data_IF_594757890765
#
_entry.id   IF_594757890765
#
_cell.length_a   1.000
_cell.length_b   1.000
_cell.length_c   1.000
_cell.angle_alpha   90.00
_cell.angle_beta   90.00
_cell.angle_gamma   90.00
#
_symmetry.space_group_name_H-M   'P 1'
#
loop_
_entity.id
_entity.type
_entity.pdbx_description
1 polymer ?
#
# COMPACT_ATOMS: atom_id res chain seq x y z
N UNK A 1 -8.95 13.04 -1.50
CA UNK A 1 -9.24 11.96 -0.36
C UNK A 1 -8.09 12.05 0.46
N UNK A 2 -7.98 12.20 1.70
CA UNK A 2 -6.81 12.17 2.26
C UNK A 2 -6.47 10.37 2.87
N UNK A 3 -7.11 9.63 2.34
CA UNK A 3 -7.51 8.29 3.71
C UNK A 3 -6.79 7.57 3.22
N UNK A 4 -6.45 7.41 1.53
CA UNK A 4 -5.47 6.32 0.79
C UNK A 4 -4.48 6.04 1.41
N UNK A 5 -3.04 7.13 1.75
CA UNK A 5 -2.31 7.12 2.46
C UNK A 5 -2.03 6.44 3.65
N UNK A 6 -3.07 6.70 4.44
CA UNK A 6 -3.30 6.21 5.78
C UNK A 6 -3.76 4.69 5.63
N UNK A 7 -4.12 4.19 4.72
CA UNK A 7 -4.75 2.81 4.68
C UNK A 7 -3.07 2.03 4.35
N UNK A 8 -2.60 2.69 3.41
CA UNK A 8 -1.30 2.40 2.92
C UNK A 8 -0.10 2.23 4.19
N UNK A 9 -0.50 3.59 5.19
CA UNK A 9 1.03 3.51 6.15
C UNK A 9 0.38 2.34 7.06
N UNK A 10 -0.77 2.03 7.19
CA UNK A 10 -1.06 0.51 8.32
C UNK A 10 -0.48 -0.53 7.55
N UNK A 11 -0.06 -0.93 6.37
CA UNK A 11 -0.01 -2.06 5.70
C UNK A 11 1.81 -2.20 5.13
N UNK A 12 2.19 -1.14 5.60
CA UNK A 12 3.88 -1.02 5.57
C UNK A 12 4.62 -1.99 6.83
N UNK A 13 5.47 -2.73 6.72
CA UNK A 13 6.47 -2.89 8.33
C UNK A 13 6.96 -1.78 8.78
N UNK A 14 7.64 -1.51 9.60
CA UNK A 14 8.47 -0.23 9.87
C UNK A 14 9.94 -0.66 9.88
N UNK A 15 10.72 0.28 9.41
CA UNK A 15 12.13 0.33 9.09
C UNK A 15 12.19 0.34 7.55
N UNK A 16 11.15 -0.27 6.67
CA UNK A 16 11.44 0.11 5.07
C UNK A 16 10.05 1.02 4.54
N UNK A 17 9.46 2.39 5.52
CA UNK A 17 8.81 2.47 5.26
C UNK A 17 9.22 3.79 4.08
N UNK A 18 10.52 4.27 3.64
CA UNK A 18 10.55 5.00 2.82
C UNK A 18 10.84 4.13 1.42
N UNK A 19 11.40 3.21 0.99
CA UNK A 19 11.48 2.23 0.14
C UNK A 19 10.05 2.10 -0.25
N UNK A 20 8.97 1.51 0.51
CA UNK A 20 7.60 1.34 -0.34
C UNK A 20 6.95 2.30 -0.71
N UNK A 21 7.11 3.82 0.21
CA UNK A 21 6.70 5.33 -0.37
C UNK A 21 6.94 5.30 -1.42
N UNK A 22 7.94 5.16 -1.37
CA UNK A 22 9.13 5.74 -2.56
C UNK A 22 8.52 4.94 -4.30
N UNK A 23 8.51 3.78 -3.59
CA UNK A 23 7.90 2.69 -4.45
C UNK A 23 6.19 3.21 -5.41
N UNK A 24 5.74 2.89 -4.07
CA UNK A 24 3.99 3.47 -3.95
C UNK A 24 4.07 5.06 -5.54
N UNK A 25 4.80 5.92 -4.83
CA UNK A 25 4.86 7.09 -5.72
C UNK A 25 4.98 7.22 -7.17
N UNK A 26 6.13 6.08 -7.21
CA UNK A 26 6.89 5.64 -8.66
C UNK A 26 5.87 5.07 -9.64
N UNK A 27 5.14 4.34 -8.77
CA UNK A 27 3.96 3.53 -9.54
C UNK A 27 2.79 4.38 -10.23
N UNK A 28 2.65 5.32 -8.88
CA UNK A 28 1.42 6.41 -9.13
C UNK A 28 1.85 7.62 -10.01
N UNK A 29 2.97 7.97 -10.23
CA UNK A 29 3.79 8.68 -11.40
C UNK A 29 3.74 8.19 -12.32
N UNK A 30 4.73 7.15 -12.63
CA UNK A 30 4.90 6.74 -13.73
C UNK A 30 3.48 6.24 -14.65
N UNK A 31 2.80 5.31 -14.38
CA UNK A 31 1.54 5.09 -15.04
C UNK A 31 0.58 6.11 -15.55
N UNK A 32 0.86 7.59 -15.02
CA UNK A 32 -0.19 8.15 -15.23
C UNK A 32 -0.34 8.87 -16.78
N UNK A 33 1.42 9.01 -16.93
CA UNK A 33 2.41 9.79 -18.26
C UNK A 33 2.68 8.69 -19.09
N UNK A 34 2.21 7.63 -19.07
CA UNK A 34 2.60 6.55 -20.04
C UNK A 34 1.23 6.69 -20.95
N UNK A 35 0.28 6.54 -20.56
CA UNK A 35 -1.18 5.95 -21.38
C UNK A 35 -0.77 7.61 -22.26
N UNK A 36 -0.72 9.12 -22.09
CA UNK A 36 -0.23 9.70 -22.94
C UNK A 36 0.30 10.00 -23.70
N UNK A 37 1.27 10.01 -23.31
CA UNK A 37 2.55 9.46 -24.16
C UNK A 37 2.13 8.72 -25.09
N UNK A 38 2.15 7.56 -25.15
CA UNK A 38 1.44 6.52 -25.74
C UNK A 38 0.47 6.66 -27.02
N UNK A 39 -0.42 7.88 -26.44
CA UNK A 39 -1.71 8.42 -27.62
C UNK A 39 -1.38 9.24 -28.49
N UNK A 40 -0.08 10.07 -27.51
CA UNK A 40 0.81 11.09 -28.63
C UNK A 40 1.57 10.50 -30.13
N UNK A 41 2.23 9.16 -29.46
CA UNK A 41 2.91 8.77 -30.69
C UNK A 41 2.19 8.17 -31.62
N UNK A 42 0.78 7.70 -30.74
CA UNK A 42 0.46 6.88 -31.83
C UNK A 42 -0.42 8.06 -32.95
N UNK A 43 -0.71 9.25 -32.48
CA UNK A 43 -1.71 10.29 -33.03
C UNK A 43 -0.41 10.94 -34.02
N UNK A 44 0.99 10.88 -33.71
CA UNK A 44 2.03 11.33 -34.61
C UNK A 44 2.33 10.47 -36.19
N UNK A 45 2.16 8.84 -35.66
CA UNK A 45 2.06 8.17 -36.80
C UNK A 45 1.20 8.06 -37.67
N UNK A 46 0.00 9.05 -37.22
CA UNK A 46 -1.25 9.08 -38.40
C UNK A 46 -2.35 8.27 -38.40
N UNK A 47 -2.17 7.27 -37.10
CA UNK A 47 -3.19 6.19 -36.80
C UNK A 47 -4.53 6.74 -36.48
N UNK A 48 -5.24 6.11 -37.28
CA UNK A 48 -6.70 6.21 -37.74
C UNK A 48 -7.26 6.44 -36.20
N UNK A 49 -8.21 7.37 -35.89
CA UNK A 49 -8.35 7.76 -34.30
C UNK A 49 -9.08 6.41 -33.47
N UNK A 50 -10.06 5.44 -34.32
CA UNK A 50 -10.44 4.55 -33.65
C UNK A 50 -9.28 3.52 -32.86
N UNK A 51 -8.02 3.46 -33.37
CA UNK A 51 -7.08 2.81 -32.80
C UNK A 51 -6.79 3.31 -31.05
N UNK A 52 -7.04 4.91 -31.10
CA UNK A 52 -6.68 5.74 -30.06
C UNK A 52 -7.61 5.17 -28.99
N UNK A 53 -8.45 4.81 -29.34
CA UNK A 53 -9.97 4.15 -27.97
C UNK A 53 -9.68 2.58 -27.60
N UNK A 54 -9.20 2.49 -28.56
CA UNK A 54 -8.56 0.30 -28.62
C UNK A 54 -7.09 0.99 -27.43
N UNK A 55 -6.41 1.85 -27.26
CA UNK A 55 -5.23 1.61 -26.50
C UNK A 55 -5.43 2.45 -24.93
N UNK A 56 -6.51 2.83 -25.25
CA UNK A 56 -6.92 3.90 -23.63
C UNK A 56 -7.75 2.40 -23.05
N UNK A 57 -8.35 1.53 -23.94
CA UNK A 57 -9.27 0.70 -23.34
C UNK A 57 -8.14 -0.83 -22.94
N UNK A 58 -7.37 -0.99 -23.72
CA UNK A 58 -5.85 -1.68 -23.30
C UNK A 58 -5.71 -1.26 -21.78
N UNK A 59 -5.19 -0.21 -21.61
CA UNK A 59 -4.29 0.62 -20.31
C UNK A 59 -5.23 0.41 -19.11
N UNK A 60 -6.72 0.26 -19.32
CA UNK A 60 -7.80 0.54 -18.42
C UNK A 60 -8.01 -1.23 -18.01
N UNK A 61 -7.71 -2.51 -19.12
CA UNK A 61 -8.32 -3.63 -19.14
C UNK A 61 -7.12 -4.41 -17.79
N UNK A 62 -5.51 -3.41 -18.07
CA UNK A 62 -4.34 -3.57 -17.68
C UNK A 62 -4.86 -3.26 -15.94
N UNK A 63 -5.22 -2.07 -16.19
CA UNK A 63 -5.03 -1.75 -14.71
C UNK A 63 -6.73 -2.56 -13.60
N UNK A 64 -7.15 -3.01 -14.65
CA UNK A 64 -8.66 -3.98 -13.90
C UNK A 64 -7.73 -5.56 -13.63
N UNK A 65 -6.77 -5.62 -14.92
CA UNK A 65 -6.08 -6.74 -14.10
C UNK A 65 -5.47 -7.16 -13.07
N UNK A 66 -4.11 -6.04 -12.91
CA UNK A 66 -3.87 -5.73 -11.91
C UNK A 66 -4.43 -5.52 -10.37
N UNK A 67 -5.94 -5.04 -10.32
CA UNK A 67 -6.30 -4.67 -9.10
C UNK A 67 -7.17 -5.98 -8.80
N UNK A 68 -7.53 -6.93 -9.85
CA UNK A 68 -8.33 -8.47 -9.61
C UNK A 68 -6.83 -9.72 -8.89
N UNK A 69 -5.22 -8.97 -9.16
CA UNK A 69 -4.05 -9.76 -8.55
C UNK A 69 -3.73 -9.25 -7.30
N UNK A 70 -4.78 -8.09 -7.06
CA UNK A 70 -3.99 -7.66 -5.43
C UNK A 70 -4.89 -8.43 -4.64
N UNK A 71 -4.07 -9.42 -3.75
CA UNK A 71 -5.04 -9.88 -2.99
C UNK A 71 -5.64 -9.16 -1.50
N UNK A 72 -6.09 -9.90 -0.70
CA UNK A 72 -7.11 -9.35 0.66
C UNK A 72 -5.70 -8.50 1.83
N UNK A 73 -6.13 -7.04 1.62
CA UNK A 73 -5.73 -6.03 2.84
C UNK A 73 -5.71 -6.41 4.49
N UNK A 74 -6.69 -7.28 4.70
CA UNK A 74 -6.58 -7.54 5.84
C UNK A 74 -5.03 -8.71 6.25
N UNK A 75 -4.84 -9.39 5.05
CA UNK A 75 -3.91 -10.49 5.48
C UNK A 75 -2.42 -9.64 5.07
N UNK A 76 -2.31 -8.72 4.12
CA UNK A 76 -1.24 -7.24 4.57
C UNK A 76 -0.69 -6.83 6.06
N UNK A 77 -2.22 -6.53 6.31
CA UNK A 77 -1.57 -5.80 7.48
C UNK A 77 -1.33 -6.66 8.55
N UNK A 78 -1.76 -7.90 8.65
CA UNK A 78 -1.12 -9.39 9.40
C UNK A 78 0.28 -9.73 9.41
N UNK A 79 0.63 -9.32 8.21
CA UNK A 79 2.44 -9.72 7.36
C UNK A 79 2.94 -8.11 8.42
N UNK A 80 2.24 -7.63 7.99
CA UNK A 80 3.79 -5.84 8.18
C UNK A 80 3.24 -6.35 9.95
N UNK A 81 2.59 -6.18 10.63
CA UNK A 81 2.58 -6.89 12.01
C UNK A 81 3.30 -7.63 12.66
N UNK A 82 3.54 -8.71 12.02
CA UNK A 82 4.13 -10.33 12.04
C UNK A 82 6.04 -9.68 12.45
N UNK A 83 6.32 -8.74 10.89
CA UNK A 83 7.47 -8.33 10.46
C UNK A 83 8.36 -7.26 11.67
N UNK A 84 7.32 -6.24 12.33
CA UNK A 84 7.30 -5.56 13.22
C UNK A 84 8.06 -6.02 14.70
N UNK A 85 9.40 -5.99 15.37
CA UNK A 85 10.00 -6.56 16.13
C UNK A 85 9.62 -5.31 17.62
N UNK A 86 9.48 -4.46 17.17
CA UNK A 86 9.48 -2.83 18.21
C UNK A 86 7.98 -3.25 18.46
N UNK A 87 6.71 -3.38 17.84
CA UNK A 87 5.64 -3.99 18.04
C UNK A 87 5.32 -4.84 19.08
N UNK A 88 6.09 -6.07 18.88
CA UNK A 88 6.07 -6.89 19.78
C UNK A 88 6.63 -6.97 21.15
N UNK A 89 7.75 -5.71 21.04
CA UNK A 89 8.16 -5.33 22.42
C UNK A 89 7.26 -4.02 23.09
N UNK A 90 6.73 -3.72 22.53
CA UNK A 90 5.46 -3.03 23.22
C UNK A 90 4.52 -3.47 23.93
N UNK A 91 3.73 -4.42 23.07
CA UNK A 91 2.99 -5.23 23.65
C UNK A 91 3.52 -5.85 24.83
N UNK A 92 4.90 -6.50 25.16
CA UNK A 92 5.56 -7.17 25.78
C UNK A 92 5.66 -6.31 27.27
N UNK A 93 5.98 -5.12 26.84
CA UNK A 93 6.22 -3.96 27.79
C UNK A 93 5.03 -3.82 28.51
N UNK A 94 3.50 -3.69 27.46
CA UNK A 94 2.34 -3.18 28.27
C UNK A 94 1.41 -4.27 28.95
N UNK A 95 2.28 -5.66 29.30
CA UNK A 95 1.95 -6.91 29.65
C UNK A 95 2.63 -7.06 31.02
N UNK A 96 3.96 -6.19 30.82
CA UNK A 96 4.14 -6.09 32.14
C UNK A 96 4.23 -5.19 33.01
N UNK A 97 3.46 -4.46 32.58
CA UNK A 97 2.80 -2.92 33.18
C UNK A 97 1.78 -3.70 33.95
N UNK A 98 0.75 -3.65 32.73
CA UNK A 98 -0.39 -4.55 33.50
C UNK A 98 -0.27 -5.97 34.43
N UNK A 99 0.78 -6.75 34.48
CA UNK A 99 0.98 -7.64 35.57
C UNK A 99 1.73 -6.98 36.86
N UNK A 100 2.85 -5.81 36.47
CA UNK A 100 2.74 -5.12 37.82
C UNK A 100 2.10 -4.38 38.91
N UNK A 101 0.87 -3.91 37.85
CA UNK A 101 -0.19 -2.89 38.88
C UNK A 101 -0.96 -3.78 39.77
N UNK A 102 -1.20 -5.18 38.66
CA UNK A 102 -2.59 -6.14 39.81
C UNK A 102 -1.58 -6.86 40.69
N UNK A 103 -0.62 -7.23 40.58
CA UNK A 103 0.70 -7.42 42.21
C UNK A 103 0.60 -6.34 43.07
N UNK A 104 0.54 -5.28 42.66
CA UNK A 104 0.59 -4.05 43.58
C UNK A 104 -0.72 -3.93 44.48
N UNK A 105 -1.94 -4.07 43.73
CA UNK A 105 -3.46 -4.31 44.14
C UNK A 105 -3.37 -5.72 44.95
N UNK A 106 -3.15 -6.99 45.20
CA UNK A 106 -3.09 -8.20 45.73
C UNK A 106 -2.13 -7.85 46.65
N UNK A 107 -1.39 -6.98 46.87
CA UNK A 107 -0.27 -6.72 47.83
C UNK A 107 -0.91 -5.64 49.25
N UNK A 108 -1.67 -4.79 48.74
CA UNK A 108 -2.81 -4.15 49.55
C UNK A 108 -3.71 -4.61 50.12
N UNK A 109 -4.20 -5.76 50.02
CA UNK A 109 -5.72 -6.29 50.42
C UNK A 109 -4.87 -7.09 51.96
#
# INVERSE_FOLDING_TARGET
MPNTRLIYIEMIPRGQETEMMGFYFFCGRGFTWIPPLVFTIMNEAGIRSNWGLATMSFWFAVGCCTLQMMGSFESAVEHSRKMDPSLNKKILGNDHEKLNSTSIDMSKL
#
